data_IF_472307053367
#
_entry.id   IF_472307053367
#
_cell.length_a   1.000
_cell.length_b   1.000
_cell.length_c   1.000
_cell.angle_alpha   90.00
_cell.angle_beta   90.00
_cell.angle_gamma   90.00
#
_symmetry.space_group_name_H-M   'P 1'
#
loop_
_entity.id
_entity.type
_entity.pdbx_description
1 polymer ?
#
# COMPACT_ATOMS: atom_id res chain seq x y z
N UNK A 1 5.90 -63.23 -33.80
CA UNK A 1 5.90 -63.47 -31.93
C UNK A 1 6.41 -62.72 -31.84
N UNK A 2 8.38 -62.71 -31.95
CA UNK A 2 8.95 -61.91 -31.33
C UNK A 2 8.61 -60.29 -31.34
N UNK A 3 7.54 -59.63 -32.88
CA UNK A 3 7.53 -58.56 -32.43
C UNK A 3 6.58 -57.95 -31.80
N UNK A 4 5.97 -59.00 -31.04
CA UNK A 4 4.32 -58.82 -30.34
C UNK A 4 5.02 -59.07 -29.23
N UNK A 5 5.97 -59.51 -28.66
CA UNK A 5 6.13 -59.97 -27.26
C UNK A 5 7.15 -58.07 -27.53
N UNK A 6 7.93 -57.55 -27.86
CA UNK A 6 8.60 -56.52 -27.79
C UNK A 6 8.45 -55.62 -27.65
N UNK A 7 6.41 -55.26 -28.42
CA UNK A 7 5.70 -53.79 -28.39
C UNK A 7 5.29 -54.25 -27.09
N UNK A 8 4.63 -55.41 -26.56
CA UNK A 8 3.83 -55.80 -25.28
C UNK A 8 4.81 -55.07 -24.02
N UNK A 9 6.06 -55.31 -24.25
CA UNK A 9 7.20 -54.97 -23.49
C UNK A 9 7.23 -53.62 -23.36
N UNK A 10 7.35 -52.98 -24.79
CA UNK A 10 7.83 -51.58 -24.58
C UNK A 10 6.49 -50.86 -24.27
N UNK A 11 5.19 -51.33 -24.62
CA UNK A 11 3.74 -50.47 -23.68
C UNK A 11 4.04 -50.89 -22.32
N UNK A 12 4.40 -51.51 -21.47
CA UNK A 12 4.70 -52.25 -20.35
C UNK A 12 5.09 -51.00 -19.56
N UNK A 13 6.41 -51.20 -20.12
CA UNK A 13 7.89 -50.12 -19.79
C UNK A 13 7.02 -49.18 -19.93
N UNK A 14 6.50 -48.07 -20.87
CA UNK A 14 5.92 -46.54 -21.05
C UNK A 14 4.96 -46.76 -19.65
N UNK A 15 3.88 -47.66 -19.50
CA UNK A 15 2.90 -47.90 -18.86
C UNK A 15 3.47 -47.41 -17.43
N UNK A 16 4.60 -48.08 -16.98
CA UNK A 16 5.21 -47.72 -15.45
C UNK A 16 5.48 -46.66 -15.78
N UNK A 17 6.53 -46.34 -16.65
CA UNK A 17 7.34 -44.34 -16.25
C UNK A 17 5.90 -43.72 -16.51
N UNK A 18 4.89 -43.66 -17.26
CA UNK A 18 3.70 -43.12 -16.50
C UNK A 18 3.45 -42.93 -15.29
N UNK A 19 3.04 -43.76 -14.68
CA UNK A 19 2.61 -44.37 -13.64
C UNK A 19 3.34 -44.05 -12.57
N UNK A 20 4.67 -44.41 -12.62
CA UNK A 20 5.47 -43.33 -11.74
C UNK A 20 5.66 -41.66 -12.03
N UNK A 21 5.42 -41.38 -12.68
CA UNK A 21 5.42 -40.15 -13.11
C UNK A 21 4.14 -39.28 -12.52
N UNK A 22 2.73 -39.65 -13.09
CA UNK A 22 1.93 -39.65 -12.35
C UNK A 22 1.72 -40.20 -10.42
N UNK A 23 2.89 -40.97 -10.01
CA UNK A 23 2.32 -40.83 -8.95
C UNK A 23 3.38 -40.19 -7.71
N UNK A 24 4.41 -39.60 -8.92
CA UNK A 24 4.85 -38.67 -8.23
C UNK A 24 4.53 -37.51 -8.33
N UNK A 25 3.79 -36.94 -9.15
CA UNK A 25 2.70 -35.73 -9.60
C UNK A 25 1.60 -35.81 -8.64
N UNK A 26 0.98 -36.52 -8.41
CA UNK A 26 -0.68 -36.84 -7.45
C UNK A 26 0.31 -36.47 -5.67
N UNK A 27 1.42 -37.57 -5.47
CA UNK A 27 2.08 -37.23 -4.40
C UNK A 27 2.48 -35.73 -4.21
N UNK A 28 2.92 -34.92 -4.96
CA UNK A 28 3.71 -33.95 -4.70
C UNK A 28 2.30 -32.96 -4.45
N UNK A 29 1.35 -32.85 -5.32
CA UNK A 29 0.10 -32.36 -5.00
C UNK A 29 -1.04 -32.16 -4.05
N UNK A 30 -0.89 -33.54 -3.03
CA UNK A 30 -1.52 -34.00 -2.46
C UNK A 30 -0.33 -33.00 -1.08
N UNK A 31 1.03 -33.29 -0.97
CA UNK A 31 1.65 -32.53 0.00
C UNK A 31 1.37 -30.84 -0.12
N UNK A 32 1.73 -30.28 -1.59
CA UNK A 32 1.53 -28.58 -1.68
C UNK A 32 -0.02 -28.58 -0.86
N UNK A 33 -1.18 -29.02 -1.64
CA UNK A 33 -2.30 -29.21 -1.17
C UNK A 33 -2.58 -28.97 0.96
N UNK A 34 -2.24 -30.53 1.04
CA UNK A 34 -1.63 -30.77 3.00
C UNK A 34 -0.89 -29.23 3.28
N UNK A 35 0.45 -28.48 2.67
CA UNK A 35 0.90 -27.77 3.08
C UNK A 35 -0.04 -26.31 3.49
N UNK A 36 -0.56 -26.09 2.29
CA UNK A 36 -1.18 -24.61 1.74
C UNK A 36 -2.76 -24.75 2.82
N UNK A 37 -3.26 -26.56 2.57
CA UNK A 37 -4.08 -25.96 4.21
C UNK A 37 -3.91 -25.74 5.52
N UNK A 38 -2.89 -26.16 6.06
CA UNK A 38 -2.32 -25.89 7.07
C UNK A 38 -1.87 -24.24 7.23
N UNK A 39 -1.39 -23.28 6.07
CA UNK A 39 -1.17 -21.98 6.38
C UNK A 39 -2.55 -21.29 6.51
N UNK A 40 -3.23 -22.02 5.63
CA UNK A 40 -5.12 -21.08 5.62
C UNK A 40 -4.98 -21.29 6.99
N UNK A 41 -5.21 -22.28 8.01
CA UNK A 41 -5.72 -22.87 8.83
C UNK A 41 -4.60 -21.69 9.85
N UNK A 42 -3.95 -21.91 10.04
CA UNK A 42 -2.87 -20.51 10.79
C UNK A 42 -3.53 -19.64 10.45
N UNK A 43 -3.55 -18.88 9.16
CA UNK A 43 -3.87 -17.75 8.80
C UNK A 43 -5.59 -17.65 9.51
N UNK A 44 -6.75 -18.37 9.21
CA UNK A 44 -7.51 -18.12 9.94
C UNK A 44 -7.19 -17.82 11.56
N UNK A 45 -6.96 -18.33 12.55
CA UNK A 45 -6.46 -18.30 13.96
C UNK A 45 -5.73 -17.20 13.77
N UNK A 46 -4.90 -16.46 13.45
CA UNK A 46 -4.52 -15.43 13.22
C UNK A 46 -5.42 -14.16 13.01
N UNK A 47 -6.53 -14.11 11.93
CA UNK A 47 -7.22 -13.33 11.63
C UNK A 47 -6.63 -12.77 10.13
N UNK A 48 -5.82 -13.34 9.48
CA UNK A 48 -4.71 -13.19 8.20
C UNK A 48 -5.63 -13.71 6.90
N UNK A 49 -6.60 -14.40 7.32
CA UNK A 49 -7.47 -14.77 6.45
C UNK A 49 -8.19 -13.64 5.43
N UNK A 50 -8.86 -13.02 6.57
CA UNK A 50 -9.85 -12.16 6.10
C UNK A 50 -9.15 -10.73 5.54
N UNK A 51 -9.45 -10.24 4.33
CA UNK A 51 -8.83 -8.98 3.60
C UNK A 51 -8.93 -8.05 4.35
N UNK A 52 -8.22 -6.83 4.12
CA UNK A 52 -7.92 -5.48 4.60
C UNK A 52 -8.49 -4.83 3.44
N UNK A 53 -8.46 -4.75 2.30
CA UNK A 53 -8.27 -4.38 1.19
C UNK A 53 -8.96 -4.07 -0.23
N UNK A 54 -8.45 -4.30 -1.35
CA UNK A 54 -8.25 -4.86 -2.44
C UNK A 54 -7.45 -6.34 -2.30
N UNK A 55 -8.18 -7.89 -2.61
CA UNK A 55 -7.98 -8.89 -2.75
C UNK A 55 -8.47 -9.89 -3.86
N UNK A 56 -7.73 -10.79 -4.20
CA UNK A 56 -7.92 -12.07 -5.53
C UNK A 56 -9.18 -12.93 -4.86
N UNK A 57 -10.28 -12.67 -5.85
CA UNK A 57 -11.28 -13.76 -5.50
C UNK A 57 -11.09 -15.06 -6.72
N UNK A 58 -10.87 -15.61 -6.49
CA UNK A 58 -11.01 -17.51 -7.39
C UNK A 58 -12.32 -17.93 -7.65
N UNK A 59 -12.74 -17.84 -9.00
CA UNK A 59 -13.64 -18.39 -9.39
C UNK A 59 -13.49 -20.28 -9.59
N UNK A 60 -13.88 -21.02 -8.54
CA UNK A 60 -13.57 -22.60 -8.32
C UNK A 60 -13.82 -23.33 -10.05
N UNK A 61 -14.90 -22.79 -10.64
CA UNK A 61 -15.54 -23.69 -11.62
C UNK A 61 -14.70 -23.53 -13.10
N UNK A 62 -13.97 -22.27 -13.03
CA UNK A 62 -13.03 -22.11 -14.03
C UNK A 62 -11.75 -22.02 -13.74
N UNK A 63 -11.09 -22.70 -12.24
CA UNK A 63 -9.93 -22.58 -11.99
C UNK A 63 -8.95 -24.01 -12.53
N UNK A 64 -8.38 -24.19 -13.07
CA UNK A 64 -7.45 -25.61 -14.34
C UNK A 64 -6.64 -25.35 -12.86
N UNK A 65 -5.95 -24.63 -12.21
CA UNK A 65 -4.79 -24.56 -10.92
C UNK A 65 -3.66 -24.99 -12.09
N UNK A 66 -3.36 -23.99 -12.34
CA UNK A 66 -1.95 -23.88 -12.87
C UNK A 66 -0.90 -23.11 -12.20
N UNK A 67 -1.69 -22.24 -11.01
CA UNK A 67 -0.48 -22.68 -9.76
C UNK A 67 0.49 -20.99 -10.65
N UNK A 68 -0.12 -20.36 -11.82
CA UNK A 68 0.57 -18.95 -12.35
C UNK A 68 0.10 -17.92 -11.65
N UNK A 69 -0.86 -17.47 -11.09
CA UNK A 69 -1.30 -16.70 -9.91
C UNK A 69 -0.07 -16.81 -8.44
N UNK A 70 -0.19 -18.03 -7.96
CA UNK A 70 0.55 -18.62 -7.02
C UNK A 70 2.58 -17.64 -7.38
N UNK A 71 2.71 -18.25 -8.20
CA UNK A 71 3.94 -17.53 -8.75
C UNK A 71 4.54 -16.50 -9.09
N UNK A 72 3.20 -15.90 -9.85
CA UNK A 72 3.43 -14.48 -10.01
C UNK A 72 3.47 -13.37 -8.79
N UNK A 73 3.11 -14.10 -7.51
CA UNK A 73 2.44 -13.06 -5.96
C UNK A 73 3.89 -12.95 -5.44
N UNK A 74 4.20 -11.91 -5.54
CA UNK A 74 5.78 -11.44 -4.91
C UNK A 74 5.70 -11.68 -3.42
N UNK A 75 4.50 -11.11 -2.92
CA UNK A 75 4.11 -11.34 -1.48
C UNK A 75 4.28 -12.51 -0.46
N UNK A 76 4.31 -13.63 -1.23
CA UNK A 76 4.46 -14.79 -1.31
C UNK A 76 3.37 -15.35 -0.23
N UNK A 77 2.35 -16.75 -0.67
CA UNK A 77 1.33 -16.97 0.79
C UNK A 77 0.31 -16.43 0.78
N UNK A 78 0.04 -14.96 -0.29
CA UNK A 78 -0.91 -14.93 -0.58
C UNK A 78 -2.11 -15.47 -1.05
N UNK A 79 -1.32 -16.40 -2.21
CA UNK A 79 -2.27 -17.76 -2.49
C UNK A 79 -1.57 -19.09 -2.35
N UNK A 80 -2.28 -20.42 -2.34
CA UNK A 80 -1.71 -21.26 -2.77
C UNK A 80 -2.21 -22.33 -3.53
N UNK A 81 -2.23 -23.50 -3.52
CA UNK A 81 -3.07 -24.52 -4.34
C UNK A 81 -3.67 -25.69 -3.32
N UNK A 82 -4.92 -25.86 -3.27
CA UNK A 82 -5.82 -26.81 -2.26
C UNK A 82 -6.37 -28.11 -3.47
N UNK A 83 -6.06 -28.94 -3.14
CA UNK A 83 -6.51 -30.01 -4.05
C UNK A 83 -6.85 -29.86 -5.51
N UNK A 84 -5.32 -28.91 -6.15
CA UNK A 84 -5.48 -28.70 -7.52
C UNK A 84 -6.12 -27.19 -7.93
N UNK A 85 -7.00 -27.03 -7.40
CA UNK A 85 -6.90 -24.84 -7.68
C UNK A 85 -6.24 -23.99 -6.35
N UNK A 86 -6.37 -22.94 -6.33
CA UNK A 86 -5.87 -21.83 -6.56
C UNK A 86 -7.05 -21.24 -5.42
N UNK A 87 -6.39 -21.42 -3.85
CA UNK A 87 -7.13 -20.78 -3.04
C UNK A 87 -6.33 -19.63 -2.06
N UNK A 88 -7.33 -18.55 -1.47
CA UNK A 88 -6.61 -17.87 -0.78
C UNK A 88 -6.01 -17.83 0.54
N UNK A 89 -4.92 -17.37 1.10
CA UNK A 89 -4.16 -17.72 2.39
C UNK A 89 -4.23 -16.66 2.97
N UNK A 90 -3.25 -16.02 2.71
CA UNK A 90 -3.30 -14.61 3.63
C UNK A 90 -3.70 -13.12 2.88
N UNK A 91 -5.09 -13.22 2.90
CA UNK A 91 -5.80 -11.98 1.93
C UNK A 91 -5.02 -10.71 2.73
N UNK A 92 -5.15 -10.43 3.96
CA UNK A 92 -5.16 -9.56 5.10
C UNK A 92 -3.44 -8.79 4.15
N UNK A 93 -2.74 -9.70 3.77
CA UNK A 93 -1.45 -9.37 3.39
C UNK A 93 -1.02 -9.08 1.95
N UNK A 94 -2.10 -9.51 1.01
CA UNK A 94 -2.63 -8.89 0.36
C UNK A 94 -2.26 -7.60 0.02
N UNK A 95 -1.15 -6.67 -0.83
CA UNK A 95 -0.95 -5.25 -1.33
C UNK A 95 -1.83 -4.71 -2.67
N UNK A 96 -2.58 -5.68 -3.17
CA UNK A 96 -3.43 -5.19 -4.26
C UNK A 96 -2.74 -5.38 -5.58
N UNK A 97 -1.73 -5.38 -5.77
CA UNK A 97 -0.64 -5.39 -7.03
C UNK A 97 -1.24 -5.71 -8.46
N UNK A 98 -1.90 -6.58 -8.03
CA UNK A 98 -2.63 -7.35 -9.15
C UNK A 98 -2.24 -8.29 -10.14
N UNK A 99 -0.96 -9.19 -10.13
CA UNK A 99 -0.23 -9.63 -11.11
C UNK A 99 -0.74 -11.02 -10.97
N UNK A 100 -1.82 -11.49 -9.83
CA UNK A 100 -2.50 -13.12 -9.74
C UNK A 100 -3.30 -12.67 -11.13
N UNK A 101 -4.20 -11.75 -11.14
CA UNK A 101 -5.02 -11.50 -11.99
C UNK A 101 -4.58 -11.60 -13.40
N UNK A 102 -3.42 -10.92 -13.65
CA UNK A 102 -2.62 -10.96 -15.05
C UNK A 102 -2.36 -12.18 -15.24
N UNK A 103 -1.81 -12.92 -14.42
CA UNK A 103 -1.07 -14.23 -14.99
C UNK A 103 -2.08 -15.37 -15.07
N UNK A 104 -3.09 -15.05 -14.47
CA UNK A 104 -4.15 -16.42 -14.57
C UNK A 104 -4.61 -16.61 -16.22
N UNK A 105 -4.39 -17.68 -16.74
CA UNK A 105 -4.47 -18.02 -18.11
C UNK A 105 -5.79 -18.23 -18.44
N UNK A 106 -6.57 -18.64 -17.84
CA UNK A 106 -8.11 -19.14 -18.23
C UNK A 106 -8.93 -17.96 -16.94
N UNK A 107 -8.41 -16.74 -16.72
CA UNK A 107 -9.14 -15.46 -16.00
C UNK A 107 -10.03 -15.92 -14.79
N UNK A 108 -10.15 -16.94 -14.60
CA UNK A 108 -10.48 -17.15 -13.19
C UNK A 108 -10.29 -16.28 -12.10
N UNK A 109 -9.78 -15.34 -12.16
CA UNK A 109 -9.41 -14.43 -10.91
C UNK A 109 -10.46 -12.96 -11.26
N UNK A 110 -10.73 -12.61 -10.11
CA UNK A 110 -11.44 -11.01 -10.26
C UNK A 110 -10.53 -10.19 -8.70
N UNK A 111 -10.29 -9.47 -8.88
CA UNK A 111 -10.25 -8.40 -8.07
C UNK A 111 -11.08 -7.95 -7.38
N UNK A 112 -11.09 -7.97 -5.64
CA UNK A 112 -12.67 -7.15 -4.93
C UNK A 112 -12.10 -6.83 -3.78
N UNK A 113 -13.09 -5.64 -4.21
CA UNK A 113 -12.71 -4.91 -2.89
C UNK A 113 -13.47 -5.21 -1.45
N UNK A 114 -13.01 -5.17 -0.46
CA UNK A 114 -13.93 -5.38 1.35
C UNK A 114 -14.35 -6.87 0.87
N UNK A 115 -14.60 -7.16 1.75
CA UNK A 115 -15.69 -8.25 2.14
C UNK A 115 -17.31 -8.31 2.50
N UNK A 116 -18.03 -8.82 2.45
CA UNK A 116 -19.25 -8.48 2.89
C UNK A 116 -19.22 -8.21 4.29
N UNK A 117 -18.48 -8.58 5.27
CA UNK A 117 -18.29 -7.67 6.78
C UNK A 117 -17.49 -6.58 6.85
N UNK A 118 -16.91 -6.41 6.01
CA UNK A 118 -15.40 -5.43 5.91
C UNK A 118 -15.70 -4.12 4.48
N UNK A 119 -16.65 -3.38 4.55
CA UNK A 119 -16.35 -2.35 3.75
C UNK A 119 -15.27 -1.36 3.31
N UNK A 120 -15.07 -1.18 2.27
CA UNK A 120 -13.66 -0.23 2.42
C UNK A 120 -14.29 1.10 1.42
N UNK A 121 -14.00 2.45 2.14
CA UNK A 121 -14.45 3.60 1.35
C UNK A 121 -13.71 4.06 0.18
N UNK A 122 -14.18 4.53 -0.95
CA UNK A 122 -13.71 4.76 -1.82
C UNK A 122 -14.48 6.04 -2.37
N UNK A 123 -13.67 7.00 -3.14
CA UNK A 123 -14.41 8.30 -4.22
C UNK A 123 -14.43 7.42 -5.36
N UNK A 124 -15.84 7.64 -5.39
CA UNK A 124 -16.15 7.40 -7.18
C UNK A 124 -15.07 7.97 -8.30
N UNK A 125 -14.75 6.90 -8.84
CA UNK A 125 -13.81 7.39 -10.40
C UNK A 125 -14.49 6.54 -11.34
N UNK A 126 -14.27 7.13 -12.08
CA UNK A 126 -14.77 6.45 -13.61
C UNK A 126 -13.62 5.47 -14.24
N UNK A 127 -13.94 4.76 -15.21
CA UNK A 127 -12.95 4.69 -15.62
C UNK A 127 -11.68 5.42 -16.71
N UNK A 128 -11.69 6.96 -16.45
CA UNK A 128 -11.05 7.51 -17.00
C UNK A 128 -10.67 8.26 -15.90
N UNK A 129 -10.65 7.85 -15.02
CA UNK A 129 -9.86 8.80 -13.87
C UNK A 129 -10.83 9.71 -13.61
N UNK A 130 -12.06 10.15 -13.78
CA UNK A 130 -12.69 11.64 -13.78
C UNK A 130 -13.49 11.06 -12.65
N UNK A 131 -13.94 11.91 -11.41
CA UNK A 131 -15.13 11.68 -10.56
C UNK A 131 -16.21 12.00 -10.78
N UNK A 132 -16.79 12.22 -9.99
CA UNK A 132 -18.73 12.82 -10.35
C UNK A 132 -18.75 14.20 -10.11
N UNK A 133 -17.66 14.19 -9.68
CA UNK A 133 -17.25 16.19 -9.99
C UNK A 133 -16.52 16.68 -11.74
N UNK A 134 -17.38 16.89 -12.80
CA UNK A 134 -16.62 17.41 -13.85
C UNK A 134 -15.52 17.99 -13.67
N UNK A 135 -14.40 17.90 -14.33
CA UNK A 135 -13.32 18.21 -14.59
C UNK A 135 -12.52 17.94 -13.26
N UNK A 136 -12.57 17.00 -12.17
CA UNK A 136 -11.78 16.73 -11.31
C UNK A 136 -11.59 15.11 -11.26
N UNK A 137 -9.98 14.70 -11.42
CA UNK A 137 -9.84 13.43 -11.28
C UNK A 137 -9.24 13.26 -10.10
N UNK A 138 -9.03 12.07 -9.77
CA UNK A 138 -7.95 11.39 -8.93
C UNK A 138 -7.39 9.56 -9.63
N UNK A 139 -6.00 10.08 -9.18
CA UNK A 139 -5.24 8.97 -9.67
C UNK A 139 -4.15 8.45 -8.28
N UNK A 140 -3.62 7.12 -8.30
CA UNK A 140 -3.07 6.38 -7.53
C UNK A 140 -3.58 5.61 -6.51
N UNK A 141 -3.27 5.15 -5.02
CA UNK A 141 -3.37 4.88 -4.02
C UNK A 141 -5.07 5.43 -3.37
N UNK A 142 -5.66 6.24 -4.29
CA UNK A 142 -6.66 6.87 -3.87
C UNK A 142 -7.53 6.11 -4.62
N UNK A 143 -7.70 5.91 -5.75
CA UNK A 143 -8.44 4.87 -6.47
C UNK A 143 -8.37 3.11 -5.83
N UNK A 144 -7.71 2.86 -4.86
CA UNK A 144 -7.39 1.88 -4.19
C UNK A 144 -6.19 0.61 -4.53
N UNK A 145 -5.26 1.14 -5.46
CA UNK A 145 -4.60 0.03 -5.53
C UNK A 145 -2.58 0.97 -4.92
N UNK A 146 -2.56 0.73 -4.20
CA UNK A 146 -0.99 0.91 -3.67
C UNK A 146 0.64 0.55 -4.01
N UNK A 147 0.63 0.12 -5.00
CA UNK A 147 1.75 0.09 -5.55
C UNK A 147 2.25 0.87 -6.14
N UNK A 148 3.62 1.29 -6.16
CA UNK A 148 3.88 2.45 -7.04
C UNK A 148 4.36 2.26 -8.31
N UNK A 149 4.58 1.21 -9.28
CA UNK A 149 4.26 1.48 -10.10
C UNK A 149 2.74 1.59 -10.74
N UNK A 150 1.62 0.57 -9.94
CA UNK A 150 0.13 1.40 -9.98
C UNK A 150 0.01 2.55 -10.55
N UNK A 151 0.47 3.24 -9.14
CA UNK A 151 0.30 5.19 -9.27
C UNK A 151 1.27 5.56 -10.44
N UNK A 152 2.43 5.15 -10.72
CA UNK A 152 2.71 6.17 -11.74
C UNK A 152 1.92 5.46 -13.45
N UNK A 153 1.36 4.32 -13.51
CA UNK A 153 0.61 3.69 -14.83
C UNK A 153 -0.65 4.70 -14.71
N UNK A 154 -1.32 4.94 -13.61
CA UNK A 154 -2.71 5.35 -13.39
C UNK A 154 -2.44 7.03 -13.56
N UNK A 155 -1.14 7.91 -12.88
CA UNK A 155 -0.82 9.21 -13.23
C UNK A 155 -0.41 9.07 -14.33
N UNK A 156 -0.32 8.71 -14.96
CA UNK A 156 -0.18 9.18 -16.82
C UNK A 156 -1.16 8.57 -17.28
N UNK A 157 -2.18 7.29 -17.25
CA UNK A 157 -2.97 7.21 -17.66
C UNK A 157 -4.97 8.81 -17.52
N UNK A 158 -4.56 8.85 -16.10
CA UNK A 158 -5.73 10.34 -15.73
C UNK A 158 -5.10 11.45 -16.42
N UNK A 159 -3.71 11.55 -16.82
CA UNK A 159 -3.24 12.92 -17.21
C UNK A 159 -3.13 12.76 -18.76
N UNK A 160 -3.65 11.64 -19.57
CA UNK A 160 -3.64 11.24 -20.75
C UNK A 160 -5.43 11.55 -20.82
N UNK A 161 -6.05 11.28 -20.29
CA UNK A 161 -7.53 11.16 -20.12
C UNK A 161 -8.02 12.97 -20.06
N UNK A 162 -7.10 13.62 -19.43
CA UNK A 162 -7.27 15.23 -19.09
C UNK A 162 -6.76 15.54 -20.36
N UNK A 163 -6.25 15.51 -20.93
CA UNK A 163 -5.39 16.47 -21.78
C UNK A 163 -6.67 15.83 -23.23
N UNK A 164 -6.69 14.85 -23.46
CA UNK A 164 -8.35 14.55 -24.22
C UNK A 164 -9.47 15.25 -24.00
N UNK A 165 -9.77 15.63 -22.98
CA UNK A 165 -10.52 16.59 -22.57
C UNK A 165 -10.64 17.84 -22.56
N UNK A 166 -9.60 18.72 -22.40
CA UNK A 166 -9.43 19.76 -22.58
C UNK A 166 -9.29 20.27 -23.12
N UNK A 167 -9.25 19.79 -24.72
CA UNK A 167 -9.80 20.31 -25.97
C UNK A 167 -11.33 21.13 -25.71
N UNK A 168 -11.99 21.15 -24.73
CA UNK A 168 -13.10 21.66 -24.48
C UNK A 168 -13.04 22.66 -23.79
N UNK A 169 -12.22 23.02 -22.71
CA UNK A 169 -12.23 23.56 -21.56
C UNK A 169 -11.18 24.94 -21.19
N UNK A 170 -10.62 25.09 -22.65
CA UNK A 170 -9.64 26.27 -22.72
C UNK A 170 -10.29 27.60 -22.70
N UNK A 171 -9.98 27.81 -21.19
CA UNK A 171 -10.11 29.63 -20.64
C UNK A 171 -9.39 29.88 -19.42
N UNK A 172 -8.66 28.74 -19.26
CA UNK A 172 -7.47 28.99 -17.76
C UNK A 172 -6.20 29.44 -18.75
N UNK A 173 -5.19 30.09 -18.14
CA UNK A 173 -3.74 29.71 -18.10
C UNK A 173 -3.31 28.66 -17.85
N UNK A 174 -4.06 27.88 -16.77
CA UNK A 174 -3.53 26.46 -16.51
C UNK A 174 -4.49 25.73 -16.56
N UNK A 175 -4.37 25.10 -17.23
CA UNK A 175 -4.89 23.45 -18.03
C UNK A 175 -5.26 22.52 -16.77
N UNK A 176 -4.10 22.36 -16.02
CA UNK A 176 -4.37 21.44 -14.78
C UNK A 176 -3.23 21.75 -13.40
N UNK A 177 -4.27 21.66 -12.55
CA UNK A 177 -3.60 21.76 -11.33
C UNK A 177 -3.54 20.15 -10.18
N UNK A 178 -1.72 19.72 -10.62
CA UNK A 178 -2.01 18.62 -9.91
C UNK A 178 -1.31 18.45 -8.20
N UNK A 179 -2.34 17.59 -7.61
CA UNK A 179 -2.34 18.28 -5.98
C UNK A 179 -1.82 16.58 -5.42
N UNK A 180 -0.68 16.61 -4.79
CA UNK A 180 0.57 15.16 -4.26
C UNK A 180 1.67 15.39 -5.23
N UNK A 181 2.82 15.17 -4.77
CA UNK A 181 4.10 14.84 -5.56
C UNK A 181 4.38 13.30 -4.89
N UNK A 182 3.43 12.54 -4.64
CA UNK A 182 3.97 11.12 -4.94
C UNK A 182 4.33 10.77 -6.21
N UNK A 183 4.36 9.14 -6.28
CA UNK A 183 4.94 8.37 -7.42
C UNK A 183 3.57 8.53 -8.65
N UNK A 184 2.45 9.23 -8.47
CA UNK A 184 1.21 9.50 -9.17
C UNK A 184 1.38 10.52 -9.44
N UNK A 185 1.54 11.55 -8.78
CA UNK A 185 1.50 12.85 -8.92
C UNK A 185 2.74 13.62 -9.95
N UNK A 186 3.83 12.87 -10.14
CA UNK A 186 4.83 12.69 -10.34
C UNK A 186 5.09 12.64 -11.66
N UNK A 187 4.26 11.04 -12.13
CA UNK A 187 4.30 10.71 -13.74
C UNK A 187 3.12 11.07 -14.23
N UNK A 188 2.22 12.15 -13.44
CA UNK A 188 1.18 12.90 -13.93
C UNK A 188 2.18 14.26 -14.62
N UNK A 189 2.84 14.68 -14.03
CA UNK A 189 3.78 15.87 -14.03
C UNK A 189 4.66 15.68 -15.29
N UNK A 190 5.32 14.40 -15.50
CA UNK A 190 5.84 14.44 -16.60
C UNK A 190 5.26 14.07 -17.96
N UNK A 191 3.60 13.56 -17.76
CA UNK A 191 2.54 13.35 -19.09
C UNK A 191 1.79 14.65 -19.25
N UNK A 192 2.08 15.33 -18.66
CA UNK A 192 1.15 16.90 -18.71
C UNK A 192 2.19 17.69 -19.43
N UNK A 193 3.58 17.29 -19.20
CA UNK A 193 4.78 18.00 -19.91
C UNK A 193 5.18 17.14 -21.17
N UNK A 194 4.70 15.94 -21.56
CA UNK A 194 5.01 15.43 -22.57
C UNK A 194 3.92 16.31 -23.22
N UNK A 195 2.72 16.26 -23.16
CA UNK A 195 1.53 16.84 -23.66
C UNK A 195 1.73 18.26 -23.83
N UNK A 196 2.44 18.91 -23.50
CA UNK A 196 2.45 20.76 -23.34
C UNK A 196 1.57 21.28 -22.99
N UNK A 197 0.82 20.57 -21.85
CA UNK A 197 0.19 21.20 -20.56
C UNK A 197 0.54 22.30 -20.09
N UNK A 198 -0.22 23.74 -19.91
CA UNK A 198 0.24 25.00 -18.80
C UNK A 198 -0.17 23.36 -17.57
N UNK A 199 0.53 23.50 -16.56
CA UNK A 199 0.66 23.12 -15.68
C UNK A 199 1.15 23.23 -14.26
N UNK A 200 0.82 23.49 -12.80
CA UNK A 200 1.27 23.09 -11.57
C UNK A 200 1.23 21.89 -10.99
N UNK A 201 2.36 21.75 -9.91
CA UNK A 201 2.22 20.40 -8.81
C UNK A 201 2.58 21.12 -7.60
N UNK A 202 1.50 20.48 -6.82
CA UNK A 202 1.17 21.43 -5.30
C UNK A 202 2.30 20.20 -4.22
N UNK A 203 2.82 20.49 -3.19
CA UNK A 203 3.42 18.99 -2.10
C UNK A 203 2.57 20.04 -1.06
N UNK A 204 1.86 19.16 -0.39
CA UNK A 204 1.85 19.99 1.36
C UNK A 204 3.13 19.72 2.08
N UNK A 205 4.14 18.84 1.88
CA UNK A 205 5.50 18.22 2.57
C UNK A 205 6.76 18.58 1.50
N UNK A 206 7.33 17.71 0.71
CA UNK A 206 8.01 17.49 -0.01
C UNK A 206 8.28 15.98 -0.73
N UNK A 207 9.12 16.07 -2.03
CA UNK A 207 8.81 14.96 -3.11
C UNK A 207 8.54 13.91 -2.55
N UNK A 208 8.10 13.01 -3.36
CA UNK A 208 7.98 11.44 -2.66
C UNK A 208 6.73 10.93 -1.78
N UNK A 209 6.22 11.61 -1.53
CA UNK A 209 4.80 11.68 -0.81
C UNK A 209 5.24 10.55 0.43
N UNK A 210 4.32 9.30 0.46
CA UNK A 210 4.96 8.26 1.48
C UNK A 210 5.85 7.97 1.52
N UNK A 211 7.10 7.89 0.67
CA UNK A 211 8.29 7.23 0.57
C UNK A 211 9.13 8.55 0.87
N UNK A 212 9.10 9.59 0.83
CA UNK A 212 9.53 10.43 1.75
C UNK A 212 9.36 10.33 3.32
N UNK A 213 8.36 9.96 3.91
CA UNK A 213 7.89 9.82 5.03
C UNK A 213 8.64 8.65 5.77
N UNK A 214 9.55 7.50 4.94
CA UNK A 214 9.82 6.38 5.32
C UNK A 214 11.35 6.25 6.11
N UNK A 215 11.31 5.47 7.29
CA UNK A 215 12.84 5.47 7.63
C UNK A 215 13.76 5.51 6.44
N UNK A 216 14.99 6.02 6.56
CA UNK A 216 16.17 5.90 5.64
C UNK A 216 16.63 4.46 5.26
N UNK A 217 16.72 4.09 6.06
CA UNK A 217 17.01 1.86 5.55
C UNK A 217 15.73 1.48 5.20
N UNK A 218 14.68 2.12 4.80
CA UNK A 218 13.53 1.18 4.51
C UNK A 218 14.06 0.73 3.35
N UNK A 219 13.79 -0.16 2.65
CA UNK A 219 13.97 -1.46 1.34
C UNK A 219 12.12 -1.00 1.09
N UNK A 220 12.34 -0.37 0.02
CA UNK A 220 10.92 -0.33 -1.07
C UNK A 220 10.79 -1.28 -1.95
N UNK A 221 9.39 -1.89 -1.98
CA UNK A 221 9.31 -2.95 -2.73
C UNK A 221 8.15 -2.25 -3.95
N UNK A 222 8.57 -2.25 -5.48
CA UNK A 222 8.03 -2.10 -6.62
C UNK A 222 8.01 -3.30 -7.95
N UNK A 223 7.85 -2.87 -9.01
CA UNK A 223 8.16 -3.53 -10.32
C UNK A 223 8.34 -2.59 -11.35
N UNK A 224 9.05 -3.33 -12.63
CA UNK A 224 9.17 -2.25 -13.16
C UNK A 224 8.08 -1.79 -14.20
N UNK A 225 8.37 -0.46 -14.04
CA UNK A 225 7.49 0.62 -15.18
C UNK A 225 7.58 1.32 -15.85
N UNK A 226 6.86 2.43 -16.99
CA UNK A 226 7.18 3.22 -17.78
C UNK A 226 7.15 4.21 -17.12
N UNK A 227 8.03 5.38 -17.10
CA UNK A 227 8.03 6.65 -16.66
C UNK A 227 7.94 7.53 -18.13
N UNK A 228 6.47 8.44 -18.23
CA UNK A 228 6.71 9.57 -19.07
C UNK A 228 8.09 10.20 -19.45
N UNK A 229 8.57 10.76 -20.46
CA UNK A 229 9.76 11.69 -20.94
C UNK A 229 10.84 10.75 -19.84
N UNK A 230 11.23 9.56 -19.82
CA UNK A 230 12.36 8.85 -18.78
C UNK A 230 12.66 7.35 -19.58
N UNK A 231 11.06 6.62 -19.60
CA UNK A 231 11.32 5.01 -20.10
C UNK A 231 11.20 4.17 -19.45
N UNK A 232 11.51 2.79 -19.31
CA UNK A 232 11.34 1.85 -18.90
C UNK A 232 12.30 1.86 -18.01
N UNK A 233 12.02 1.38 -16.24
CA UNK A 233 12.58 1.51 -15.40
C UNK A 233 12.18 0.25 -14.88
N UNK A 234 13.74 -0.28 -14.18
CA UNK A 234 13.63 -1.75 -13.67
C UNK A 234 14.28 -2.05 -12.40
N UNK A 235 12.82 -0.69 -11.88
CA UNK A 235 13.15 -1.78 -10.50
C UNK A 235 12.42 -2.41 -9.62
N UNK A 236 12.60 -3.88 -8.36
CA UNK A 236 12.22 -4.06 -8.18
C UNK A 236 12.02 -3.91 -6.58
N UNK A 237 13.46 -3.93 -6.02
CA UNK A 237 13.33 -3.79 -4.20
C UNK A 237 14.77 -2.60 -4.76
N UNK A 238 14.40 -1.62 -3.99
CA UNK A 238 15.10 -0.21 -4.19
C UNK A 238 15.67 0.35 -2.37
N UNK A 239 16.26 1.15 -2.33
CA UNK A 239 16.60 2.03 -1.45
C UNK A 239 15.36 3.42 -1.42
N UNK A 240 14.88 3.61 -0.96
CA UNK A 240 14.23 4.99 -0.19
C UNK A 240 15.38 6.15 -0.71
N UNK A 241 16.26 6.20 -0.64
CA UNK A 241 17.22 7.30 -1.29
C UNK A 241 17.47 7.12 -2.59
N UNK A 242 17.47 5.90 -3.16
CA UNK A 242 17.68 5.61 -4.59
C UNK A 242 16.21 6.07 -5.55
N UNK A 243 15.21 5.36 -5.03
CA UNK A 243 13.72 5.90 -5.64
C UNK A 243 13.84 7.29 -5.49
N UNK A 244 14.09 7.89 -4.22
CA UNK A 244 14.02 9.64 -4.09
C UNK A 244 14.81 10.41 -4.95
N UNK A 245 16.27 9.55 -5.57
CA UNK A 245 16.99 10.38 -6.69
C UNK A 245 16.23 10.65 -7.58
N UNK A 246 15.92 8.92 -8.06
CA UNK A 246 15.00 9.11 -9.78
C UNK A 246 13.99 9.89 -9.89
N UNK A 247 13.38 10.05 -9.08
CA UNK A 247 12.42 11.48 -8.96
C UNK A 247 13.01 12.71 -9.09
N UNK A 248 13.91 12.46 -8.40
CA UNK A 248 15.02 14.41 -8.83
C UNK A 248 15.29 14.34 -10.09
N UNK A 249 16.04 13.22 -10.34
CA UNK A 249 16.93 13.31 -12.02
C UNK A 249 15.88 13.20 -12.76
N UNK A 250 14.54 12.77 -12.80
CA UNK A 250 13.51 12.68 -14.41
C UNK A 250 13.02 14.17 -14.38
N UNK A 251 12.27 14.81 -12.57
CA UNK A 251 11.87 15.94 -12.92
C UNK A 251 12.96 16.96 -13.44
N UNK A 252 14.25 16.75 -13.14
CA UNK A 252 15.21 17.91 -13.46
C UNK A 252 15.54 17.86 -14.69
N UNK A 253 15.76 16.60 -15.00
CA UNK A 253 15.99 16.43 -16.88
C UNK A 253 15.02 16.99 -17.88
N UNK A 254 13.51 16.89 -17.16
CA UNK A 254 12.57 17.46 -17.91
C UNK A 254 12.62 19.02 -17.15
N UNK A 255 13.09 19.67 -16.64
CA UNK A 255 12.42 21.32 -16.07
C UNK A 255 11.68 20.91 -15.52
N UNK A 256 10.87 20.29 -15.03
CA UNK A 256 9.29 20.00 -14.29
C UNK A 256 10.00 20.67 -12.73
N UNK A 257 9.69 21.69 -12.17
CA UNK A 257 9.24 22.56 -10.82
C UNK A 257 7.79 22.15 -10.11
N UNK A 258 8.31 21.51 -8.88
CA UNK A 258 7.71 21.07 -8.14
C UNK A 258 7.00 22.17 -6.67
N UNK A 259 6.01 22.94 -6.32
CA UNK A 259 5.88 23.51 -5.10
C UNK A 259 5.33 22.87 -4.10
N UNK A 260 6.89 22.54 -3.43
CA UNK A 260 6.74 21.90 -1.99
C UNK A 260 6.16 23.38 -1.31
N UNK A 261 5.67 22.40 0.26
CA UNK A 261 5.13 23.03 1.51
C UNK A 261 4.33 23.99 0.99
N UNK A 262 3.50 23.74 0.27
CA UNK A 262 2.03 24.67 0.05
C UNK A 262 0.97 23.27 0.03
N UNK A 263 -0.01 23.32 0.85
CA UNK A 263 -1.02 22.60 0.90
C UNK A 263 -2.24 23.01 0.14
N UNK A 264 -2.50 22.40 -0.45
CA UNK A 264 -4.21 22.64 -0.99
C UNK A 264 -5.40 22.32 0.21
N UNK A 265 -5.98 23.72 0.29
CA UNK A 265 -6.81 23.73 1.39
C UNK A 265 -8.33 23.67 0.90
N UNK A 266 -8.71 24.10 -0.18
CA UNK A 266 -10.01 23.90 -0.82
C UNK A 266 -9.78 24.16 -1.98
N UNK A 267 -10.88 23.20 -3.09
CA UNK A 267 -11.52 23.76 -4.38
C UNK A 267 -12.65 23.54 -4.54
N UNK A 268 -12.68 25.03 -5.24
CA UNK A 268 -13.97 25.35 -5.35
C UNK A 268 -14.40 25.41 -6.88
N UNK A 269 -15.43 25.23 -7.63
CA UNK A 269 -15.95 25.26 -9.16
C UNK A 269 -16.57 26.54 -9.32
N UNK A 270 -15.92 27.47 -10.04
CA UNK A 270 -16.72 28.78 -10.18
C UNK A 270 -16.22 29.16 -11.64
N UNK A 271 -17.83 29.02 -12.25
CA UNK A 271 -17.84 29.55 -13.84
C UNK A 271 -17.10 28.79 -15.15
N UNK A 272 -17.24 27.38 -14.30
CA UNK A 272 -16.51 26.53 -15.23
C UNK A 272 -14.99 26.26 -15.19
N UNK A 273 -14.30 26.66 -14.64
CA UNK A 273 -13.03 26.97 -13.76
C UNK A 273 -12.77 26.24 -12.63
N UNK A 274 -12.10 25.87 -11.95
CA UNK A 274 -11.42 25.73 -10.11
C UNK A 274 -10.45 27.10 -9.86
N UNK A 275 -11.13 27.36 -8.38
CA UNK A 275 -10.34 28.07 -7.63
C UNK A 275 -9.75 27.06 -6.66
N UNK A 276 -8.14 27.03 -6.67
CA UNK A 276 -7.46 26.07 -5.89
C UNK A 276 -6.96 27.36 -4.86
N UNK A 277 -7.63 26.87 -3.36
CA UNK A 277 -6.80 27.67 -2.50
C UNK A 277 -6.06 26.95 -1.88
N UNK A 278 -4.23 27.43 -1.62
CA UNK A 278 -3.49 26.84 -0.97
C UNK A 278 -2.91 27.60 0.21
N UNK A 279 -2.21 26.83 1.17
CA UNK A 279 -1.57 27.80 2.50
C UNK A 279 -1.29 29.01 1.86
N UNK A 280 -0.06 28.93 0.91
CA UNK A 280 0.08 30.26 0.08
C UNK A 280 -0.43 31.32 -0.92
N UNK A 281 -1.51 30.75 -1.62
CA UNK A 281 -1.94 31.69 -2.59
C UNK A 281 -3.16 30.87 -3.28
N UNK A 282 -3.74 31.66 -4.15
CA UNK A 282 -5.00 31.27 -4.81
C UNK A 282 -4.52 30.98 -6.65
N UNK A 283 -4.86 29.58 -7.17
CA UNK A 283 -4.57 29.54 -8.48
C UNK A 283 -5.97 29.35 -9.47
N UNK A 284 -6.41 29.26 -10.03
CA UNK A 284 -6.94 29.15 -11.12
C UNK A 284 -6.89 28.14 -12.32
N UNK A 285 -7.95 27.29 -12.61
CA UNK A 285 -7.55 26.25 -13.48
C UNK A 285 -8.86 25.61 -14.28
N UNK A 286 -8.41 25.34 -15.70
CA UNK A 286 -9.85 24.35 -15.89
C UNK A 286 -9.88 22.84 -15.45
N UNK A 287 -8.82 22.25 -14.94
CA UNK A 287 -8.82 20.93 -14.26
C UNK A 287 -8.37 20.66 -13.32
N UNK A 288 -8.29 19.81 -12.40
CA UNK A 288 -7.65 19.20 -10.84
C UNK A 288 -7.30 17.89 -11.23
N UNK A 289 -6.11 17.46 -11.13
CA UNK A 289 -5.89 16.03 -10.94
C UNK A 289 -5.55 15.69 -9.40
N UNK A 290 -5.85 15.17 -8.38
CA UNK A 290 -5.89 14.53 -6.81
C UNK A 290 -5.14 13.81 -6.84
N UNK A 291 -3.48 13.69 -6.74
CA UNK A 291 -2.43 12.43 -6.59
C UNK A 291 -2.33 12.17 -4.95
N UNK A 292 -3.18 12.79 -4.18
CA UNK A 292 -2.34 12.81 -2.56
C UNK A 292 -2.06 11.19 -1.82
N UNK A 293 -2.72 10.48 -2.56
CA UNK A 293 -2.84 9.27 -1.92
C UNK A 293 -3.81 8.61 -1.01
N UNK A 294 -3.54 7.65 0.18
CA UNK A 294 -4.60 7.42 1.07
C UNK A 294 -3.77 7.30 2.65
N UNK A 295 -2.66 7.65 2.74
CA UNK A 295 -1.87 7.84 3.57
C UNK A 295 -2.55 8.97 4.67
N UNK A 296 -2.86 10.33 3.76
CA UNK A 296 -3.71 11.30 4.88
C UNK A 296 -3.05 11.67 5.77
N UNK A 297 -3.61 12.41 6.61
CA UNK A 297 -3.06 12.80 8.13
C UNK A 297 -2.76 12.25 9.14
N UNK A 298 -1.80 11.88 9.72
CA UNK A 298 -1.21 10.73 10.51
C UNK A 298 -2.78 11.08 11.73
N UNK A 299 -3.26 9.32 12.57
CA UNK A 299 -4.24 9.92 13.35
C UNK A 299 -3.69 10.13 14.80
N UNK A 300 -4.31 11.09 15.09
CA UNK A 300 -4.06 11.52 16.58
C UNK A 300 -4.48 10.73 17.49
N UNK A 301 -3.63 10.69 18.90
CA UNK A 301 -4.73 9.99 20.24
C UNK A 301 -5.17 10.69 20.97
N UNK A 302 -5.26 12.10 20.71
CA UNK A 302 -6.27 12.87 20.98
C UNK A 302 -6.01 12.97 22.64
N UNK A 303 -4.87 13.07 23.24
CA UNK A 303 -4.41 12.76 25.09
C UNK A 303 -3.62 14.31 25.17
N UNK A 304 -3.91 14.67 25.92
CA UNK A 304 -2.87 15.84 26.88
C UNK A 304 -1.75 15.47 26.46
N UNK A 305 -0.83 16.61 26.25
CA UNK A 305 0.68 16.37 25.74
C UNK A 305 0.92 16.04 24.24
N UNK A 306 -0.05 15.32 23.64
CA UNK A 306 0.77 15.19 22.16
C UNK A 306 0.91 15.98 21.40
N UNK A 307 0.83 17.30 21.56
CA UNK A 307 1.15 18.61 21.00
C UNK A 307 2.66 18.88 21.14
N UNK A 308 3.59 18.32 22.00
CA UNK A 308 4.50 18.21 22.92
C UNK A 308 5.86 17.72 21.50
N UNK A 309 6.61 18.94 21.80
CA UNK A 309 8.27 18.72 20.69
C UNK A 309 8.82 17.11 20.63
N UNK A 310 8.29 16.79 21.74
CA UNK A 310 8.66 15.10 21.71
C UNK A 310 8.20 14.13 21.14
N UNK A 311 7.18 14.73 20.43
CA UNK A 311 6.06 13.53 19.78
C UNK A 311 5.95 13.80 18.70
N UNK A 312 6.10 12.43 17.98
CA UNK A 312 6.42 12.37 16.22
C UNK A 312 5.40 11.57 15.83
N UNK A 313 5.43 11.14 14.30
CA UNK A 313 4.72 10.44 13.76
C UNK A 313 5.48 9.89 12.35
N UNK A 314 6.67 10.20 12.78
CA UNK A 314 7.14 9.82 11.33
C UNK A 314 8.65 9.95 12.19
N UNK A 315 9.63 8.40 11.62
CA UNK A 315 10.87 7.88 11.97
C UNK A 315 11.47 8.62 10.86
N UNK A 316 12.34 9.19 10.34
CA UNK A 316 13.33 9.43 9.10
C UNK A 316 14.46 8.89 9.41
N UNK A 317 15.01 9.14 10.69
CA UNK A 317 17.06 9.22 10.66
C UNK A 317 16.91 8.16 12.11
N UNK A 318 16.81 6.98 12.11
CA UNK A 318 17.12 6.35 13.48
C UNK A 318 18.27 5.78 14.19
N UNK A 319 19.02 6.01 13.09
CA UNK A 319 20.75 5.67 13.35
C UNK A 319 21.32 7.22 13.58
N UNK A 320 20.10 8.18 14.35
CA UNK A 320 20.98 9.54 14.86
C UNK A 320 20.22 9.46 16.65
N UNK A 321 19.52 8.68 16.98
CA UNK A 321 18.97 8.50 17.99
C UNK A 321 19.68 7.62 18.83
N UNK A 322 20.38 7.59 20.03
CA UNK A 322 20.80 6.84 20.79
C UNK A 322 20.57 6.90 22.15
N UNK A 323 20.63 5.77 23.03
CA UNK A 323 20.17 6.01 24.63
C UNK A 323 19.14 7.07 24.90
N UNK A 324 18.28 6.78 24.83
CA UNK A 324 16.33 7.28 24.84
C UNK A 324 15.63 6.11 25.19
N UNK A 325 14.69 6.94 26.05
CA UNK A 325 14.11 5.94 26.38
C UNK A 325 12.48 6.52 25.72
N UNK A 326 12.22 5.62 24.56
CA UNK A 326 11.26 5.46 23.66
C UNK A 326 9.91 4.68 23.60
N UNK A 327 8.85 5.55 23.59
CA UNK A 327 7.40 4.97 23.46
C UNK A 327 7.18 5.00 21.83
N UNK A 328 6.40 3.86 21.51
CA UNK A 328 6.20 3.65 20.26
C UNK A 328 4.72 3.08 20.08
N UNK A 329 3.74 3.85 19.52
CA UNK A 329 2.13 3.66 19.60
C UNK A 329 1.93 3.32 18.20
N UNK A 330 1.68 1.79 18.46
CA UNK A 330 0.84 1.04 17.22
C UNK A 330 1.03 -0.49 17.19
N UNK A 331 0.20 -1.53 16.24
CA UNK A 331 0.24 -2.56 16.17
C UNK A 331 0.43 -3.06 14.85
N UNK A 332 0.56 -2.08 13.77
CA UNK A 332 0.55 -1.94 12.24
C UNK A 332 2.56 -2.27 11.92
N UNK A 333 2.58 -2.44 10.39
CA UNK A 333 4.23 -3.28 10.53
C UNK A 333 5.03 -1.87 10.81
N UNK A 334 4.40 -0.52 10.05
CA UNK A 334 4.94 0.66 10.20
C UNK A 334 5.86 1.04 11.88
N UNK A 335 4.86 0.51 12.75
CA UNK A 335 5.18 0.44 13.90
C UNK A 335 6.14 -0.59 14.21
N UNK A 336 6.10 -1.28 14.36
CA UNK A 336 6.92 -2.52 14.61
C UNK A 336 8.84 -2.49 13.98
N UNK A 337 7.88 -2.27 12.55
CA UNK A 337 9.53 -2.04 12.14
C UNK A 337 10.44 -0.81 12.48
N UNK A 338 9.80 0.19 12.79
CA UNK A 338 10.20 1.81 13.77
C UNK A 338 10.80 1.33 14.90
N UNK A 339 10.05 0.55 15.86
CA UNK A 339 10.34 0.18 17.13
C UNK A 339 11.64 -1.08 17.16
N UNK A 340 11.66 -1.76 16.45
CA UNK A 340 12.89 -2.31 15.58
C UNK A 340 13.89 -1.91 15.52
N UNK A 341 13.97 -0.59 14.48
CA UNK A 341 15.15 0.06 14.56
C UNK A 341 15.61 1.03 15.47
N UNK A 342 14.78 1.80 16.25
CA UNK A 342 15.38 1.88 16.95
C UNK A 342 15.91 1.28 18.36
N UNK A 343 15.20 0.45 18.69
CA UNK A 343 16.04 -0.90 19.49
C UNK A 343 17.31 -1.08 19.02
N UNK A 344 17.71 -1.66 18.27
CA UNK A 344 18.78 -1.61 17.17
C UNK A 344 20.08 -0.62 17.91
N UNK A 345 19.25 0.79 18.09
CA UNK A 345 20.44 1.91 18.12
C UNK A 345 20.73 2.22 19.31
N UNK A 346 20.66 1.09 20.25
CA UNK A 346 21.03 1.36 21.87
C UNK A 346 19.87 2.02 23.09
N UNK A 347 18.60 1.79 22.17
CA UNK A 347 17.20 2.91 23.01
C UNK A 347 16.76 1.70 23.62
N UNK A 348 16.26 2.43 24.74
CA UNK A 348 14.99 1.66 25.31
C UNK A 348 13.67 1.68 25.11
N UNK A 349 12.96 0.71 24.06
CA UNK A 349 12.38 1.14 23.42
C UNK A 349 10.98 0.23 24.17
N UNK A 350 9.78 0.84 24.44
CA UNK A 350 8.43 0.67 24.99
C UNK A 350 7.11 0.39 23.47
N UNK A 351 6.91 -0.57 23.33
CA UNK A 351 5.38 -0.52 22.11
C UNK A 351 4.45 -1.21 23.08
N UNK A 352 3.59 0.46 22.64
CA UNK A 352 2.23 0.57 23.32
C UNK A 352 1.20 0.00 22.43
N UNK A 353 0.35 -1.23 22.58
CA UNK A 353 -0.72 -1.44 21.16
C UNK A 353 -2.05 -1.76 22.02
N UNK A 354 -2.88 -1.01 21.36
CA UNK A 354 -4.08 -1.38 21.79
C UNK A 354 -5.26 -2.57 21.65
N UNK A 355 -4.70 -3.75 20.99
CA UNK A 355 -5.24 -4.57 20.67
C UNK A 355 -4.53 -5.78 21.36
N UNK A 356 -5.39 -6.72 21.77
CA UNK A 356 -4.94 -8.07 22.17
C UNK A 356 -3.61 -8.67 21.78
N UNK A 357 -3.61 -8.44 20.42
CA UNK A 357 -2.91 -9.73 19.35
C UNK A 357 -2.49 -8.59 18.24
N UNK A 358 -1.54 -8.73 17.32
CA UNK A 358 -1.41 -8.73 15.94
C UNK A 358 -1.66 -9.29 15.00
N UNK A 359 -2.67 -8.35 14.81
CA UNK A 359 -3.52 -9.13 13.38
C UNK A 359 -3.50 -8.89 12.28
N UNK A 360 -2.93 -7.89 11.95
CA UNK A 360 -2.74 -6.99 10.89
C UNK A 360 -0.60 -7.26 10.33
N UNK A 361 -0.04 -7.88 11.03
CA UNK A 361 1.68 -7.76 10.54
C UNK A 361 1.96 -8.92 9.80
N UNK A 362 3.11 -8.28 8.56
CA UNK A 362 3.33 -9.29 7.99
C UNK A 362 4.20 -10.34 8.83
N UNK A 363 4.30 -11.82 8.39
CA UNK A 363 5.05 -12.70 9.36
C UNK A 363 6.25 -12.52 9.63
N UNK A 364 7.10 -12.33 8.54
CA UNK A 364 8.35 -11.37 9.35
C UNK A 364 8.70 -10.88 10.21
N UNK A 365 7.69 -9.85 10.28
CA UNK A 365 7.80 -8.38 11.51
C UNK A 365 6.87 -9.03 12.53
N UNK A 366 5.83 -9.88 12.36
CA UNK A 366 4.84 -11.17 13.49
C UNK A 366 6.45 -10.73 14.89
N UNK A 367 7.32 -12.26 13.80
CA UNK A 367 8.12 -13.41 14.09
C UNK A 367 9.42 -12.16 14.78
N UNK A 368 9.69 -11.32 13.99
CA UNK A 368 10.75 -10.19 14.91
C UNK A 368 10.11 -9.69 16.17
N UNK A 369 9.17 -9.01 15.95
CA UNK A 369 8.26 -7.90 17.33
C UNK A 369 8.36 -9.74 18.25
N UNK A 370 7.94 -10.80 18.56
CA UNK A 370 7.55 -11.80 19.17
C UNK A 370 9.37 -11.96 19.34
N UNK A 371 10.00 -12.25 18.99
CA UNK A 371 11.50 -12.50 19.44
C UNK A 371 12.45 -11.19 20.20
N UNK A 372 11.55 -10.28 19.78
CA UNK A 372 12.39 -8.97 20.73
C UNK A 372 11.65 -8.60 21.99
N UNK A 373 10.28 -9.26 21.91
CA UNK A 373 9.73 -8.97 23.37
C UNK A 373 10.43 -10.17 23.98
N UNK A 374 10.77 -11.09 23.69
CA UNK A 374 10.68 -12.80 24.76
C UNK A 374 12.93 -12.28 24.84
N UNK A 375 13.44 -11.55 23.93
CA UNK A 375 14.65 -11.56 24.90
C UNK A 375 14.76 -10.22 25.62
N UNK A 376 13.65 -9.47 25.98
CA UNK A 376 13.52 -8.20 26.28
C UNK A 376 14.49 -7.14 25.74
N UNK A 377 14.70 -7.09 24.47
CA UNK A 377 15.32 -5.42 23.50
C UNK A 377 13.79 -4.71 23.34
N UNK A 378 13.10 -5.23 23.21
CA UNK A 378 11.65 -3.98 23.87
C UNK A 378 10.76 -4.68 24.36
N UNK A 379 9.89 -3.80 25.38
CA UNK A 379 8.96 -3.97 26.68
C UNK A 379 7.82 -3.93 25.66
N UNK A 380 7.24 -5.23 25.16
CA UNK A 380 5.62 -4.61 24.31
C UNK A 380 4.98 -4.79 25.74
N UNK A 381 3.99 -3.97 25.60
CA UNK A 381 2.62 -3.65 25.86
C UNK A 381 1.54 -3.45 25.58
N UNK A 382 0.08 -4.83 25.56
CA UNK A 382 -0.81 -5.23 25.12
C UNK A 382 -1.76 -4.63 25.77
N UNK A 383 -3.23 -4.25 25.12
CA UNK A 383 -4.04 -4.01 25.63
C UNK A 383 -4.04 -2.61 26.18
N UNK A 384 -2.90 -1.62 25.64
CA UNK A 384 -2.77 -0.09 26.79
C UNK A 384 -3.25 1.00 25.71
N UNK A 385 -3.26 2.10 25.90
CA UNK A 385 -3.73 3.19 25.83
C UNK A 385 -2.61 4.23 26.13
N UNK A 386 -1.84 4.97 25.67
CA UNK A 386 -1.42 6.47 26.65
C UNK A 386 -2.83 7.05 27.08
N UNK A 387 -2.47 7.63 27.86
CA UNK A 387 -3.65 8.90 29.33
C UNK A 387 -3.43 9.92 28.45
N UNK A 388 -1.75 10.23 29.30
CA UNK A 388 -1.11 11.40 28.62
C UNK A 388 -0.02 11.53 28.59
N UNK A 389 1.02 12.73 28.20
CA UNK A 389 2.16 13.00 27.91
C UNK A 389 2.76 14.11 28.49
N UNK A 390 3.78 13.62 29.09
CA UNK A 390 4.63 14.50 30.52
C UNK A 390 5.99 15.15 29.86
N UNK A 391 6.54 15.73 30.20
CA UNK A 391 7.63 15.93 29.78
C UNK A 391 9.04 15.39 29.76
N UNK A 392 8.67 14.24 31.20
CA UNK A 392 10.15 13.76 31.31
C UNK A 392 8.95 12.01 31.44
N UNK A 393 8.24 12.24 31.05
CA UNK A 393 6.93 10.83 31.41
C UNK A 393 5.85 10.65 30.53
N UNK A 394 5.23 9.06 30.76
CA UNK A 394 4.11 9.32 30.13
C UNK A 394 3.02 8.19 30.89
N UNK A 395 2.17 8.77 30.85
CA UNK A 395 0.99 7.96 31.77
C UNK A 395 -0.02 7.20 30.60
N UNK A 396 0.38 5.74 30.91
CA UNK A 396 -0.09 4.59 30.29
C UNK A 396 -1.01 3.45 30.89
N UNK A 397 -2.40 3.25 30.71
CA UNK A 397 -3.48 2.30 30.96
C UNK A 397 -3.06 1.03 30.14
N UNK A 398 -2.98 -0.07 30.89
CA UNK A 398 -2.49 -1.20 30.39
C UNK A 398 -4.08 -2.24 31.10
N UNK A 399 -4.73 -3.05 30.75
CA UNK A 399 -5.28 -4.25 31.05
C UNK A 399 -4.60 -4.85 32.08
N UNK A 400 -3.26 -5.24 32.64
CA UNK A 400 -2.43 -6.12 33.05
C UNK A 400 -1.91 -5.37 34.44
N UNK A 401 -1.35 -4.66 33.73
CA UNK A 401 -0.64 -3.40 35.02
C UNK A 401 -1.35 -2.00 35.24
N UNK A 402 -2.39 -1.69 35.27
CA UNK A 402 -3.78 -0.95 35.51
C UNK A 402 -2.82 0.41 34.97
N UNK A 403 -2.87 1.58 35.59
CA UNK A 403 -2.60 2.90 35.16
C UNK A 403 -1.24 2.74 35.61
N UNK A 404 0.15 2.96 34.56
CA UNK A 404 1.68 3.26 34.92
C UNK A 404 1.96 4.72 34.11
N UNK A 405 2.79 4.99 35.32
CA UNK A 405 4.32 6.08 34.62
C UNK A 405 5.68 5.68 33.91
N UNK A 406 5.47 5.61 33.48
CA UNK A 406 7.08 5.89 32.36
C UNK A 406 8.04 6.74 32.31
N UNK A 407 8.91 6.78 32.56
CA UNK A 407 10.19 7.29 31.95
C UNK A 407 10.20 7.71 30.53
N UNK A 408 10.47 8.87 29.74
CA UNK A 408 10.02 8.80 28.16
C UNK A 408 10.99 10.25 27.73
N UNK A 409 11.73 10.43 26.80
CA UNK A 409 12.40 11.51 26.28
C UNK A 409 11.82 11.32 24.94
N UNK A 410 10.90 10.36 24.11
CA UNK A 410 10.33 10.18 23.07
C UNK A 410 9.59 9.63 22.65
N UNK A 411 8.31 10.43 22.03
CA UNK A 411 7.02 9.29 21.39
C UNK A 411 6.99 9.62 20.19
N UNK A 412 6.93 7.69 19.28
CA UNK A 412 5.99 7.78 17.87
C UNK A 412 5.04 7.15 17.94
N UNK A 413 3.99 8.03 17.14
CA UNK A 413 2.95 7.39 17.31
C UNK A 413 2.60 6.91 15.67
N UNK A 414 2.49 5.69 15.97
CA UNK A 414 2.09 4.86 14.15
C UNK A 414 1.01 4.40 14.32
N UNK A 415 -0.50 4.98 14.70
CA UNK A 415 -1.50 4.83 14.70
C UNK A 415 -2.78 4.46 13.79
N UNK A 416 -1.78 4.67 12.42
CA UNK A 416 -2.65 4.62 11.10
C UNK A 416 -2.47 6.62 10.81
N UNK A 417 -3.48 6.36 9.61
CA UNK A 417 -3.76 7.75 8.96
C UNK A 417 -5.16 7.80 9.04
N UNK A 418 -5.68 9.25 8.92
CA UNK A 418 -7.41 9.30 8.68
C UNK A 418 -6.86 9.87 7.31
N UNK A 419 -8.12 8.87 6.14
CA UNK A 419 -8.61 8.72 4.77
C UNK A 419 -8.69 10.40 4.88
N UNK A 420 -8.46 11.26 3.20
CA UNK A 420 -8.57 12.47 3.13
C UNK A 420 -10.56 12.46 2.78
N UNK A 421 -11.51 11.84 3.93
CA UNK A 421 -12.61 11.63 2.95
C UNK A 421 -13.86 12.96 3.21
N UNK A 422 -13.17 13.43 4.22
CA UNK A 422 -13.76 14.89 4.81
C UNK A 422 -13.28 15.79 3.89
N UNK A 423 -12.08 16.15 2.94
CA UNK A 423 -11.51 16.94 1.90
C UNK A 423 -11.82 16.42 0.37
N UNK A 424 -12.00 15.16 0.30
CA UNK A 424 -12.63 14.82 -0.85
C UNK A 424 -14.10 15.41 -0.82
N UNK A 425 -15.05 14.94 0.25
CA UNK A 425 -16.65 15.19 0.60
C UNK A 425 -16.51 16.83 0.14
N UNK A 426 -15.68 17.57 0.73
CA UNK A 426 -15.59 19.28 0.70
C UNK A 426 -15.88 19.95 -0.90
N UNK A 427 -15.32 18.94 -1.92
CA UNK A 427 -14.97 19.04 -3.16
C UNK A 427 -16.46 18.44 -4.05
N UNK A 428 -17.16 18.09 -2.96
CA UNK A 428 -18.51 17.17 -3.68
C UNK A 428 -17.76 15.81 -4.35
N UNK A 429 -17.00 15.62 -3.97
CA UNK A 429 -16.66 13.84 -4.82
C UNK A 429 -17.34 13.25 -3.44
N UNK A 430 -18.33 11.96 -4.13
CA UNK A 430 -19.06 10.84 -3.53
C UNK A 430 -18.08 9.56 -3.12
N UNK A 431 -17.92 9.60 -1.87
CA UNK A 431 -17.56 8.39 -1.22
C UNK A 431 -18.40 7.23 -0.63
N UNK A 432 -18.35 6.40 -1.89
CA UNK A 432 -18.80 5.02 -1.46
C UNK A 432 -18.09 4.03 -0.70
N UNK A 433 -18.94 3.46 0.72
CA UNK A 433 -17.80 2.14 0.94
C UNK A 433 -18.80 0.78 0.11
N UNK A 434 -17.58 0.14 -0.69
CA UNK A 434 -17.55 -1.12 -0.99
C UNK A 434 -17.33 -2.10 0.02
N UNK A 435 -18.66 -3.03 -0.59
CA UNK A 435 -18.53 -4.15 0.32
C UNK A 435 -18.66 -6.08 -0.44
N UNK A 436 -17.17 -6.49 -0.75
CA UNK A 436 -17.15 -7.30 -1.41
C UNK A 436 -17.43 -7.05 -2.69
N UNK A 437 -17.56 -5.50 -3.93
CA UNK A 437 -17.53 -4.94 -5.06
C UNK A 437 -16.45 -5.50 -5.90
N UNK A 438 -16.87 -6.37 -7.36
CA UNK A 438 -15.14 -6.71 -8.18
C UNK A 438 -14.95 -5.34 -8.83
N UNK A 439 -13.85 -5.17 -8.45
CA UNK A 439 -12.96 -4.23 -9.37
C UNK A 439 -12.64 -3.92 -10.28
N UNK A 440 -12.22 -5.48 -10.63
CA UNK A 440 -11.66 -5.66 -11.85
C UNK A 440 -11.91 -7.29 -11.84
N UNK A 441 -12.55 -7.56 -13.17
CA UNK A 441 -13.00 -8.97 -13.51
C UNK A 441 -12.19 -9.07 -15.15
N UNK A 442 -12.66 -10.33 -15.72
CA UNK A 442 -11.67 -10.39 -17.21
C UNK A 442 -13.46 -10.88 -18.10
#
# INVERSE_FOLDING_TARGET
>A
MEVFVENLAAYFLVGIFIAIVLFYYLKSKKRQSVSTEAKIQKAIEYGFHEPVSLHPVIDYDICIGSGACVAACPEKDILGLVNGKAKTINASHCVGHGACFHACPVQAISLVMGTEKRGVELPHVSQYYETNVPGVFIAGELGGMGLIKNAVEQGKLAMENITGKLKNFSKSKLDVIIVGAGPSGISASLTAKKNNLNFITLEQDTLGGTVFAFPRAKVVMTSPMELPLHGRVKLTETSKIELLKLWHDVLNKNNIKINESEKVLEINKHEGMFEVVTSKQTYETSTVLLTIGRRGSPRKLGVPGEEKEKVTYRLLEPELIHDKNILVVGGGDSAIESALLLAEEKNNVTLSYRGESFSRLKPKNLDKINNAGKNKTIKVILNSNVKEILDDSIIIESKEEGTASLENDLVYIFAGGELPNKFLEKIGIRITKKFGETILKH
#
